data_IF_808042378027
#
_entry.id   IF_808042378027
#
_cell.length_a   1.000
_cell.length_b   1.000
_cell.length_c   1.000
_cell.angle_alpha   90.00
_cell.angle_beta   90.00
_cell.angle_gamma   90.00
#
_symmetry.space_group_name_H-M   'P 1'
#
loop_
_entity.id
_entity.type
_entity.pdbx_description
1 polymer ?
#
# COMPACT_ATOMS: atom_id res chain seq x y z
N UNK A 1 -10.41 -6.33 -31.28
CA UNK A 1 -9.89 -5.86 -32.07
C UNK A 1 -9.96 -4.23 -30.54
N UNK A 2 -8.36 -4.23 -29.93
CA UNK A 2 -8.39 -3.16 -28.59
C UNK A 2 -8.57 -1.97 -29.91
N UNK A 3 -8.99 -0.37 -29.47
CA UNK A 3 -9.02 0.25 -30.33
C UNK A 3 -7.60 1.14 -30.04
N UNK A 4 -7.24 2.10 -31.42
CA UNK A 4 -5.62 2.07 -31.41
C UNK A 4 -5.56 3.18 -30.51
N UNK A 5 -6.31 3.98 -29.73
CA UNK A 5 -6.58 4.90 -28.79
C UNK A 5 -6.19 4.39 -27.32
N UNK A 6 -6.45 2.80 -26.75
CA UNK A 6 -6.16 2.91 -26.18
C UNK A 6 -5.41 1.76 -25.90
N UNK A 7 -4.73 1.22 -27.17
CA UNK A 7 -3.50 0.70 -26.75
C UNK A 7 -2.11 1.57 -26.83
N UNK A 8 -2.83 2.63 -27.70
CA UNK A 8 -1.47 3.76 -27.15
C UNK A 8 -1.71 4.67 -25.47
N UNK A 9 -3.08 4.63 -25.13
CA UNK A 9 -3.08 4.54 -23.51
C UNK A 9 -2.49 4.26 -22.40
N UNK A 10 -2.40 2.29 -23.22
CA UNK A 10 -1.80 1.51 -22.12
C UNK A 10 0.24 1.76 -22.27
N UNK A 11 -0.07 2.16 -23.66
CA UNK A 11 1.74 2.10 -23.51
C UNK A 11 2.14 3.42 -22.87
N UNK A 12 1.78 4.52 -22.88
CA UNK A 12 2.03 5.79 -22.34
C UNK A 12 2.16 5.47 -20.96
N UNK A 13 1.07 4.79 -20.22
CA UNK A 13 1.12 4.28 -19.00
C UNK A 13 2.32 3.90 -18.37
N UNK A 14 2.99 3.69 -19.40
CA UNK A 14 4.60 2.72 -19.17
C UNK A 14 5.81 3.67 -19.14
N UNK A 15 5.38 4.99 -19.95
CA UNK A 15 6.35 5.96 -20.07
C UNK A 15 6.34 6.73 -19.15
N UNK A 16 7.79 7.53 -19.16
CA UNK A 16 7.86 8.64 -17.97
C UNK A 16 7.30 9.55 -18.32
N UNK A 17 6.72 10.44 -18.13
CA UNK A 17 6.02 11.71 -18.05
C UNK A 17 6.94 12.94 -17.65
N UNK A 18 5.86 13.96 -18.27
CA UNK A 18 7.13 15.14 -17.79
C UNK A 18 6.99 15.38 -16.48
N UNK A 19 7.90 16.00 -16.03
CA UNK A 19 7.84 16.05 -14.33
C UNK A 19 6.88 17.15 -13.94
N UNK A 20 5.82 16.82 -13.01
CA UNK A 20 4.87 17.08 -12.47
C UNK A 20 5.59 18.92 -12.07
N UNK A 21 4.69 19.28 -12.50
CA UNK A 21 5.21 21.39 -12.32
C UNK A 21 4.36 21.00 -10.41
N UNK A 22 5.01 20.45 -9.35
CA UNK A 22 4.03 21.07 -8.38
C UNK A 22 3.73 22.15 -7.41
N UNK A 23 3.03 23.20 -7.18
CA UNK A 23 2.96 24.57 -6.65
C UNK A 23 2.83 24.08 -5.15
N UNK A 24 3.11 24.76 -4.24
CA UNK A 24 2.92 24.81 -2.62
C UNK A 24 1.07 25.15 -2.82
N UNK A 25 0.71 24.97 -3.90
CA UNK A 25 -1.00 25.27 -3.46
C UNK A 25 -1.60 23.80 -4.02
N UNK A 26 -1.02 23.21 -5.08
CA UNK A 26 -1.10 21.85 -5.35
C UNK A 26 -0.71 21.45 -4.60
N UNK A 27 0.42 20.96 -3.50
CA UNK A 27 1.09 20.03 -2.86
C UNK A 27 -0.24 20.33 -1.69
N UNK A 28 -0.43 21.66 -1.51
CA UNK A 28 -1.80 21.67 -0.50
C UNK A 28 -3.37 20.88 -0.41
N UNK A 29 -3.94 20.84 -1.95
CA UNK A 29 -4.85 20.04 -2.27
C UNK A 29 -4.52 18.88 -2.46
N UNK A 30 -3.29 18.13 -3.12
CA UNK A 30 -3.01 17.11 -2.60
C UNK A 30 -3.20 16.38 -1.07
N UNK A 31 -2.40 16.86 -0.13
CA UNK A 31 -2.22 16.14 1.45
C UNK A 31 -3.57 16.75 1.49
N UNK A 32 -4.44 17.77 1.29
CA UNK A 32 -5.90 17.62 1.46
C UNK A 32 -6.83 16.30 1.41
N UNK A 33 -6.58 16.35 -0.17
CA UNK A 33 -7.67 15.03 -0.65
C UNK A 33 -6.84 13.55 -0.04
N UNK A 34 -5.54 13.14 0.28
CA UNK A 34 -5.00 12.64 1.15
C UNK A 34 -5.14 12.44 2.35
N UNK A 35 -5.83 13.05 3.43
CA UNK A 35 -5.98 13.24 4.29
C UNK A 35 -7.97 13.11 4.72
N UNK A 36 -8.17 13.57 3.20
CA UNK A 36 -9.62 13.49 3.38
C UNK A 36 -10.10 11.84 2.76
N UNK A 37 -9.04 11.16 2.13
CA UNK A 37 -9.45 9.50 2.14
C UNK A 37 -8.88 9.05 3.24
N UNK A 38 -7.83 9.02 4.21
CA UNK A 38 -7.28 8.59 5.16
C UNK A 38 -7.85 8.48 6.42
N UNK A 39 -8.10 9.59 6.83
CA UNK A 39 -8.96 10.02 8.08
C UNK A 39 -10.24 10.17 8.56
N UNK A 40 -11.15 10.48 7.86
CA UNK A 40 -12.76 10.48 7.82
C UNK A 40 -12.95 9.08 7.97
N UNK A 41 -13.74 8.74 8.73
CA UNK A 41 -14.59 7.63 9.05
C UNK A 41 -15.10 6.97 7.77
N UNK A 42 -16.03 8.47 6.94
CA UNK A 42 -16.55 7.73 5.96
C UNK A 42 -16.25 7.65 4.57
N UNK A 43 -14.73 8.12 4.45
CA UNK A 43 -13.91 7.75 3.15
C UNK A 43 -12.87 6.02 3.92
N UNK A 44 -12.39 6.33 5.24
CA UNK A 44 -11.41 4.70 5.85
C UNK A 44 -12.51 4.18 5.43
N UNK A 45 -13.87 4.01 5.75
CA UNK A 45 -14.62 2.21 5.77
C UNK A 45 -14.19 2.06 4.17
N UNK A 46 -13.66 2.44 2.42
CA UNK A 46 -13.28 2.23 1.37
C UNK A 46 -11.68 1.91 1.19
N UNK A 47 -10.89 3.13 1.57
CA UNK A 47 -9.66 3.33 1.07
C UNK A 47 -9.05 2.31 2.61
N UNK A 48 -9.35 2.21 3.54
CA UNK A 48 -9.04 0.97 4.26
C UNK A 48 -8.93 -0.49 4.07
N UNK A 49 -9.85 -0.31 3.35
CA UNK A 49 -9.74 -2.00 2.33
C UNK A 49 -9.17 -1.95 1.49
N UNK A 50 -8.66 -1.22 0.87
CA UNK A 50 -7.07 -1.01 0.29
C UNK A 50 -5.84 -0.84 0.53
N UNK A 51 -5.54 -0.44 1.94
CA UNK A 51 -4.56 -0.47 2.53
C UNK A 51 -4.54 -1.91 3.43
N UNK A 52 -5.82 -2.54 3.95
CA UNK A 52 -5.78 -4.12 4.08
C UNK A 52 -5.25 -4.89 2.83
N UNK A 53 -5.66 -4.03 1.78
CA UNK A 53 -5.32 -5.36 0.50
C UNK A 53 -3.62 -5.60 0.16
N UNK A 54 -2.94 -3.75 0.82
CA UNK A 54 -1.77 -3.60 0.33
C UNK A 54 -0.68 -4.42 1.45
N UNK A 55 -1.24 -4.50 2.82
CA UNK A 55 -1.14 -5.19 3.73
C UNK A 55 -1.18 -6.74 3.73
N UNK A 56 -1.77 -7.31 2.52
CA UNK A 56 -2.04 -8.56 2.47
C UNK A 56 -0.72 -9.11 1.68
N UNK A 57 -0.91 -8.21 0.60
CA UNK A 57 -0.07 -8.35 -0.66
C UNK A 57 1.56 -8.56 0.48
N UNK A 58 1.60 -7.77 1.14
CA UNK A 58 3.15 -8.01 1.18
C UNK A 58 3.44 -9.27 2.11
N UNK A 59 2.73 -9.58 2.77
CA UNK A 59 2.48 -11.22 3.16
C UNK A 59 2.89 -12.06 2.24
N UNK A 60 1.81 -12.23 1.33
CA UNK A 60 1.75 -13.06 -0.13
C UNK A 60 3.31 -12.93 -1.05
N UNK A 61 3.48 -11.71 -1.20
CA UNK A 61 4.75 -11.05 -2.04
C UNK A 61 6.30 -12.05 -1.50
N UNK A 62 6.19 -11.49 -0.27
CA UNK A 62 7.39 -12.26 0.83
C UNK A 62 7.13 -13.66 0.56
N UNK A 63 5.88 -14.39 1.26
CA UNK A 63 5.88 -15.20 0.93
C UNK A 63 6.49 -16.12 0.01
N UNK A 64 5.76 -15.71 -1.86
CA UNK A 64 6.10 -16.16 -3.01
C UNK A 64 7.96 -15.96 -3.10
N UNK A 65 8.88 -15.12 -2.47
CA UNK A 65 10.19 -14.67 -3.00
C UNK A 65 11.02 -15.61 -1.95
N UNK A 66 10.11 -15.74 -0.64
CA UNK A 66 10.86 -16.84 0.29
C UNK A 66 10.33 -18.47 -0.29
N UNK A 67 10.10 -18.71 -1.32
CA UNK A 67 9.61 -19.78 -1.70
C UNK A 67 8.55 -20.63 -1.15
N UNK A 68 7.76 -20.10 -0.65
CA UNK A 68 6.76 -20.70 0.00
C UNK A 68 5.71 -20.64 -1.13
N UNK A 69 4.71 -21.84 -0.79
CA UNK A 69 3.76 -22.06 -1.96
C UNK A 69 2.70 -21.35 -1.33
N UNK A 70 2.24 -20.38 -1.83
CA UNK A 70 0.79 -19.00 -1.06
C UNK A 70 -0.41 -19.94 -1.68
N UNK A 71 -1.16 -19.91 -0.95
CA UNK A 71 -2.63 -20.97 -1.11
C UNK A 71 -3.70 -20.21 -1.17
N UNK A 72 -3.68 -18.86 -0.94
CA UNK A 72 -4.55 -17.45 -1.25
C UNK A 72 -4.49 -16.53 0.53
N UNK A 73 -5.27 -15.40 -0.09
CA UNK A 73 -5.64 -14.13 0.32
C UNK A 73 -6.90 -13.96 0.42
N UNK A 74 -7.72 -14.11 1.50
CA UNK A 74 -9.28 -13.60 2.32
C UNK A 74 -9.05 -12.26 2.92
N UNK A 75 -9.82 -11.53 2.48
CA UNK A 75 -10.21 -9.61 2.48
C UNK A 75 -11.76 -9.81 2.92
N UNK A 76 -11.80 -8.91 4.12
CA UNK A 76 -13.23 -8.88 5.09
C UNK A 76 -13.37 -7.55 4.65
N UNK A 77 -14.87 -7.24 4.94
CA UNK A 77 -15.10 -5.41 4.66
C UNK A 77 -15.20 -5.01 6.15
N UNK A 78 -14.78 -5.77 7.12
CA UNK A 78 -14.29 -5.33 8.38
C UNK A 78 -12.70 -4.66 8.94
N UNK A 79 -11.67 -4.15 7.33
CA UNK A 79 -10.40 -4.42 7.32
C UNK A 79 -9.60 -4.90 7.99
N UNK A 80 -9.92 -6.89 8.10
CA UNK A 80 -9.35 -7.99 8.73
C UNK A 80 -9.35 -8.52 6.72
N UNK A 81 -7.96 -9.33 7.09
CA UNK A 81 -7.87 -9.82 5.89
C UNK A 81 -6.66 -11.01 6.65
N UNK A 82 -6.05 -12.12 5.71
CA UNK A 82 -5.82 -13.53 6.03
C UNK A 82 -4.70 -13.87 4.90
N UNK A 83 -3.57 -14.29 4.61
CA UNK A 83 -2.62 -14.66 3.47
C UNK A 83 -2.20 -15.61 4.06
N UNK A 84 -2.70 -17.18 3.78
CA UNK A 84 -2.02 -18.57 4.03
C UNK A 84 -0.92 -18.73 2.91
N UNK A 85 -0.08 -18.95 3.48
CA UNK A 85 1.09 -19.78 2.58
C UNK A 85 1.68 -21.11 3.34
N UNK A 86 2.38 -21.63 2.72
CA UNK A 86 2.76 -22.91 3.61
C UNK A 86 4.70 -23.17 3.47
N UNK A 87 5.09 -22.65 4.41
CA UNK A 87 6.04 -22.15 4.82
C UNK A 87 7.26 -23.78 5.29
N UNK A 88 8.29 -23.80 4.37
CA UNK A 88 9.51 -24.89 4.61
C UNK A 88 10.05 -24.76 5.64
N UNK A 89 10.06 -23.61 6.33
CA UNK A 89 10.89 -23.46 7.59
C UNK A 89 10.56 -21.83 8.36
N UNK A 90 11.20 -22.27 9.58
CA UNK A 90 11.41 -21.12 10.87
C UNK A 90 11.29 -19.52 9.79
N UNK A 91 12.29 -19.43 9.29
CA UNK A 91 13.24 -18.16 8.85
C UNK A 91 11.90 -17.69 7.39
N UNK A 92 11.66 -18.43 6.66
CA UNK A 92 10.28 -18.15 5.61
C UNK A 92 9.45 -17.78 6.31
N UNK A 93 8.83 -18.38 7.21
CA UNK A 93 7.43 -18.05 8.23
C UNK A 93 7.86 -16.19 9.17
N UNK A 94 8.98 -16.69 9.20
CA UNK A 94 8.72 -15.26 9.66
C UNK A 94 9.28 -13.97 8.71
N UNK A 95 9.95 -14.22 7.89
CA UNK A 95 10.07 -13.20 7.00
C UNK A 95 8.98 -12.83 6.11
N UNK A 96 7.99 -14.02 5.60
CA UNK A 96 6.74 -13.41 5.09
C UNK A 96 5.74 -12.89 6.16
N UNK A 97 5.92 -13.29 7.38
CA UNK A 97 4.84 -12.85 8.62
C UNK A 97 5.50 -11.08 9.21
N UNK A 98 6.69 -10.79 8.64
CA UNK A 98 6.94 -9.37 9.09
C UNK A 98 6.90 -7.93 7.84
N UNK A 99 6.60 -8.67 6.57
CA UNK A 99 6.37 -7.85 5.59
C UNK A 99 4.53 -7.21 5.51
N UNK A 100 3.68 -7.20 5.97
CA UNK A 100 2.10 -7.21 6.03
C UNK A 100 2.28 -5.27 6.71
N UNK A 101 2.99 -5.48 7.85
CA UNK A 101 2.93 -3.69 8.28
C UNK A 101 3.93 -2.76 7.40
N UNK A 102 5.07 -3.00 7.04
CA UNK A 102 6.30 -2.55 5.92
C UNK A 102 5.52 -1.85 4.52
N UNK A 103 4.68 -2.92 4.08
CA UNK A 103 4.64 -2.83 2.50
C UNK A 103 3.76 -1.68 2.21
N UNK A 104 2.72 -1.23 2.81
CA UNK A 104 1.86 -0.13 2.82
C UNK A 104 2.54 0.97 2.65
N UNK A 105 3.37 1.33 3.70
CA UNK A 105 4.27 2.46 3.81
C UNK A 105 5.36 2.49 3.13
N UNK A 106 6.01 1.19 1.95
CA UNK A 106 6.86 1.65 1.22
C UNK A 106 6.01 1.76 -0.03
N UNK A 107 4.89 1.12 -0.17
CA UNK A 107 4.19 1.56 -1.22
C UNK A 107 3.59 2.65 -1.31
N UNK A 108 3.20 3.28 -0.63
CA UNK A 108 3.48 4.85 0.12
C UNK A 108 4.21 5.34 -0.65
N UNK A 109 5.55 5.33 0.24
CA UNK A 109 6.56 6.05 -0.65
C UNK A 109 7.36 6.05 -1.70
N UNK A 110 7.28 4.91 -2.24
CA UNK A 110 7.20 4.96 -3.64
C UNK A 110 6.42 5.19 -4.75
N UNK A 111 5.45 5.47 -4.68
CA UNK A 111 4.29 6.34 -5.06
C UNK A 111 4.41 7.76 -5.02
N UNK A 112 4.56 8.22 -3.48
CA UNK A 112 4.95 9.55 -3.56
C UNK A 112 6.47 10.55 -4.71
N UNK A 113 7.06 9.21 -4.17
CA UNK A 113 8.73 9.50 -4.95
C UNK A 113 8.69 9.46 -6.72
N UNK A 114 7.70 8.14 -6.97
CA UNK A 114 7.72 8.04 -8.47
C UNK A 114 6.65 9.34 -9.38
N UNK A 115 6.03 9.31 -8.34
CA UNK A 115 4.58 10.61 -8.50
C UNK A 115 5.69 12.00 -9.09
N UNK A 116 6.54 12.54 -7.90
CA UNK A 116 7.51 13.64 -8.26
C UNK A 116 8.62 13.45 -9.35
N UNK A 117 8.67 12.36 -9.61
CA UNK A 117 10.04 11.86 -10.84
C UNK A 117 9.17 11.95 -11.97
N UNK A 118 8.47 11.79 -12.41
CA UNK A 118 7.38 11.80 -13.17
C UNK A 118 6.62 10.25 -13.86
N UNK A 119 7.48 9.30 -12.85
CA UNK A 119 7.36 7.83 -12.92
C UNK A 119 5.52 7.71 -12.30
N UNK A 120 4.44 8.78 -12.12
CA UNK A 120 3.49 8.15 -11.63
C UNK A 120 2.31 7.45 -12.59
N UNK A 121 2.40 7.72 -13.97
CA UNK A 121 1.64 6.86 -14.63
C UNK A 121 2.38 5.26 -14.71
N UNK A 122 3.24 5.26 -14.92
CA UNK A 122 3.83 3.51 -14.30
C UNK A 122 3.64 3.24 -13.22
N UNK A 123 3.73 3.75 -11.78
CA UNK A 123 3.59 3.22 -10.56
C UNK A 123 2.34 3.04 -10.26
N UNK A 124 1.02 3.55 -10.79
CA UNK A 124 -0.29 3.49 -11.16
C UNK A 124 -0.38 1.98 -12.00
N UNK A 125 -0.12 2.05 -13.29
CA UNK A 125 0.00 0.82 -14.18
C UNK A 125 0.58 -0.31 -13.44
N UNK A 126 1.73 -0.46 -12.99
CA UNK A 126 2.05 -1.19 -11.84
C UNK A 126 1.50 -1.70 -10.74
N UNK A 127 0.84 -0.96 -9.98
CA UNK A 127 0.17 -1.05 -8.88
C UNK A 127 -1.43 -1.91 -9.45
N UNK A 128 -2.10 -1.49 -10.18
CA UNK A 128 -3.04 -1.86 -10.77
C UNK A 128 -2.47 -3.32 -11.65
N UNK A 129 -1.89 -3.67 -12.31
CA UNK A 129 -1.41 -4.86 -12.52
C UNK A 129 -1.01 -5.70 -11.43
N UNK A 130 -0.69 -5.22 -10.26
CA UNK A 130 -0.32 -6.10 -9.07
C UNK A 130 -1.51 -6.53 -8.66
N UNK A 131 -2.31 -5.94 -8.36
CA UNK A 131 -3.65 -5.75 -7.85
C UNK A 131 -4.50 -7.25 -8.83
N UNK A 132 -4.64 -6.81 -10.18
CA UNK A 132 -5.15 -7.70 -11.37
C UNK A 132 -4.58 -9.12 -10.68
N UNK A 133 -3.05 -9.36 -10.82
CA UNK A 133 -2.28 -10.21 -10.59
C UNK A 133 -2.73 -11.46 -9.68
N UNK A 134 -3.12 -10.55 -8.11
CA UNK A 134 -3.51 -10.48 -6.83
C UNK A 134 -4.64 -11.16 -7.02
N UNK A 135 -5.57 -11.27 -7.88
CA UNK A 135 -6.72 -12.04 -7.72
C UNK A 135 -7.18 -13.53 -8.34
N UNK A 136 -6.18 -13.70 -8.99
CA UNK A 136 -5.49 -15.10 -8.74
C UNK A 136 -5.61 -15.97 -7.68
N UNK A 137 -4.98 -15.32 -6.49
CA UNK A 137 -4.72 -16.13 -5.29
C UNK A 137 -5.89 -15.47 -4.13
N UNK A 138 -6.84 -14.40 -4.78
CA UNK A 138 -8.23 -14.48 -3.59
C UNK A 138 -9.08 -15.65 -3.45
N UNK A 139 -9.42 -16.05 -2.67
CA UNK A 139 -10.40 -17.23 -2.12
C UNK A 139 -11.60 -16.80 -1.25
N UNK A 140 -12.45 -15.49 -1.21
CA UNK A 140 -13.65 -15.52 -1.39
C UNK A 140 -14.21 -14.43 -1.80
N UNK A 141 -15.45 -13.94 -2.00
CA UNK A 141 -16.27 -13.22 -2.61
C UNK A 141 -16.09 -11.42 -2.20
N UNK A 142 -15.69 -11.52 -1.04
CA UNK A 142 -15.42 -9.93 -0.21
C UNK A 142 -13.85 -9.59 -1.01
N UNK A 143 -13.14 -10.42 -0.94
CA UNK A 143 -11.92 -9.76 -1.61
C UNK A 143 -11.71 -9.88 -3.27
N UNK A 144 -12.78 -10.91 -3.94
CA UNK A 144 -13.08 -10.82 -4.67
C UNK A 144 -13.54 -9.04 -5.46
N UNK A 145 -14.58 -8.75 -4.76
CA UNK A 145 -15.42 -7.42 -4.88
C UNK A 145 -14.11 -6.32 -4.65
N UNK A 146 -13.42 -6.51 -3.42
CA UNK A 146 -12.33 -5.71 -2.70
C UNK A 146 -11.08 -4.86 -3.93
N UNK A 147 -10.65 -6.02 -4.28
CA UNK A 147 -9.86 -6.35 -4.92
C UNK A 147 -9.86 -6.02 -6.70
N UNK A 148 -11.52 -6.30 -7.03
CA UNK A 148 -11.89 -6.14 -8.14
C UNK A 148 -12.42 -4.58 -8.67
N UNK A 149 -12.68 -3.87 -7.17
CA UNK A 149 -13.11 -2.44 -7.39
C UNK A 149 -11.67 -1.90 -7.45
N UNK A 150 -10.96 -2.17 -7.24
CA UNK A 150 -9.76 -1.44 -6.77
C UNK A 150 -8.89 -1.48 -8.24
N UNK A 151 -8.72 -2.99 -8.88
CA UNK A 151 -8.27 -2.90 -10.22
C UNK A 151 -9.36 -2.02 -11.26
N UNK A 152 -10.46 -2.30 -11.03
CA UNK A 152 -11.07 -0.65 -11.87
C UNK A 152 -10.89 0.23 -11.91
N UNK A 153 -10.66 0.93 -10.36
CA UNK A 153 -10.45 2.39 -9.96
C UNK A 153 -8.88 2.45 -10.80
N UNK A 154 -8.04 1.55 -9.98
CA UNK A 154 -7.00 1.78 -11.04
C UNK A 154 -6.75 1.63 -12.57
N UNK A 155 -7.17 0.97 -13.22
CA UNK A 155 -7.74 0.94 -14.32
C UNK A 155 -8.27 2.48 -14.75
N UNK A 156 -9.67 2.99 -13.99
CA UNK A 156 -9.90 3.74 -14.50
C UNK A 156 -8.95 4.98 -14.48
N UNK A 157 -8.26 5.06 -13.37
CA UNK A 157 -7.60 6.14 -13.40
C UNK A 157 -5.84 6.32 -14.25
N UNK A 158 -5.47 5.21 -14.36
CA UNK A 158 -4.43 4.71 -15.82
C UNK A 158 -4.93 5.44 -17.35
N UNK A 159 -6.24 4.85 -17.73
CA UNK A 159 -6.58 5.01 -18.46
C UNK A 159 -7.38 6.97 -18.78
N UNK A 160 -8.15 7.15 -17.79
CA UNK A 160 -8.87 8.61 -17.71
C UNK A 160 -7.83 9.70 -17.14
N UNK A 161 -7.51 9.63 -16.98
CA UNK A 161 -6.67 10.93 -16.01
C UNK A 161 -5.30 10.74 -17.05
N UNK A 162 -5.35 12.42 -17.56
CA UNK A 162 -4.27 12.84 -18.36
C UNK A 162 -2.87 12.21 -17.61
N UNK A 163 -1.48 12.50 -18.69
CA UNK A 163 -0.22 11.76 -18.04
C UNK A 163 0.07 12.88 -17.00
N UNK A 164 -0.38 14.63 -17.49
CA UNK A 164 0.08 15.60 -16.16
C UNK A 164 -0.68 15.77 -14.70
N UNK A 165 -1.51 14.74 -14.92
CA UNK A 165 -1.92 14.49 -13.46
C UNK A 165 -1.73 13.50 -12.96
N UNK A 166 -1.25 12.67 -13.37
CA UNK A 166 -1.50 10.89 -12.76
C UNK A 166 0.33 11.26 -11.42
N UNK A 167 0.68 11.88 -11.77
CA UNK A 167 1.73 12.37 -10.22
C UNK A 167 0.99 12.81 -9.35
N UNK A 168 0.26 13.53 -9.64
CA UNK A 168 -1.12 14.13 -8.45
C UNK A 168 -1.49 13.23 -7.51
N UNK A 169 -1.81 12.37 -8.81
CA UNK A 169 -2.94 11.00 -7.94
C UNK A 169 -2.13 10.08 -7.25
N UNK A 170 -0.71 10.02 -8.02
CA UNK A 170 0.52 8.54 -7.09
C UNK A 170 0.80 9.32 -5.97
N UNK A 171 0.92 10.62 -5.72
CA UNK A 171 1.35 11.21 -4.87
C UNK A 171 0.06 11.14 -3.41
N UNK A 172 -1.00 11.75 -3.67
CA UNK A 172 -2.09 11.45 -2.94
C UNK A 172 -2.63 10.24 -2.70
N UNK A 173 -2.42 9.06 -3.85
CA UNK A 173 -2.56 7.43 -2.87
C UNK A 173 -0.98 7.05 -2.23
N UNK A 174 -0.04 7.47 -2.57
CA UNK A 174 1.21 7.38 -1.24
C UNK A 174 0.76 7.56 -0.09
N UNK A 175 0.95 9.33 -0.40
CA UNK A 175 0.57 10.03 1.28
C UNK A 175 -0.47 9.13 1.95
N UNK A 176 -1.75 8.59 1.41
CA UNK A 176 -3.02 8.26 1.91
C UNK A 176 -2.45 6.70 2.45
N UNK A 177 -1.91 6.09 1.83
CA UNK A 177 -0.97 4.97 2.47
C UNK A 177 -0.09 4.97 3.29
N UNK A 178 1.25 5.84 3.46
CA UNK A 178 1.77 6.29 4.68
C UNK A 178 0.96 6.86 5.54
N UNK A 179 0.04 7.44 5.51
CA UNK A 179 -0.96 7.39 6.90
C UNK A 179 -1.92 6.46 7.34
N UNK A 180 -2.12 5.31 6.42
CA UNK A 180 -2.52 4.13 7.15
C UNK A 180 -1.95 2.85 7.69
N UNK A 181 -0.93 3.09 7.14
CA UNK A 181 0.32 2.17 7.95
C UNK A 181 0.52 2.98 9.23
N UNK A 182 0.49 4.23 9.45
CA UNK A 182 0.75 4.87 10.70
C UNK A 182 -0.27 4.42 11.79
N UNK A 183 -1.63 4.54 11.04
CA UNK A 183 -3.45 4.48 11.32
C UNK A 183 -3.06 2.69 11.94
N UNK A 184 -2.95 1.80 11.21
CA UNK A 184 -2.59 0.21 11.54
C UNK A 184 -1.63 -0.23 12.81
N UNK A 185 -0.48 0.73 12.45
CA UNK A 185 0.43 0.21 13.43
C UNK A 185 0.33 0.68 15.03
N UNK A 186 -0.92 2.18 14.68
CA UNK A 186 -1.41 2.67 16.13
C UNK A 186 -2.38 1.61 16.68
N UNK A 187 -3.39 1.03 15.58
CA UNK A 187 -4.10 0.47 16.08
C UNK A 187 -3.51 -1.69 16.69
N UNK A 188 -2.08 -1.60 16.28
CA UNK A 188 -1.37 -2.76 16.46
C UNK A 188 -0.86 -2.78 18.12
N UNK A 189 -0.39 -1.63 17.77
CA UNK A 189 -0.38 -1.36 18.95
C UNK A 189 -1.29 -0.91 20.69
N UNK A 190 -2.40 -0.52 20.21
CA UNK A 190 -3.70 -0.28 20.86
C UNK A 190 -3.83 -1.91 21.48
N UNK A 191 -3.75 -2.65 20.58
CA UNK A 191 -4.23 -4.68 20.36
C UNK A 191 -3.23 -5.00 21.83
N UNK A 192 -1.68 -4.70 21.62
CA UNK A 192 -0.65 -4.85 22.45
C UNK A 192 -0.38 -4.36 24.22
N UNK A 193 -1.06 -2.81 24.41
CA UNK A 193 -1.47 -2.70 25.57
C UNK A 193 -2.39 -2.72 26.13
N UNK A 194 -4.14 -2.64 25.37
CA UNK A 194 -5.02 -2.55 25.87
C UNK A 194 -6.12 -3.83 25.54
N UNK A 195 -5.46 -4.38 24.50
CA UNK A 195 -6.79 -5.54 23.79
C UNK A 195 -6.44 -7.20 23.71
N UNK A 196 -5.29 -7.30 24.71
CA UNK A 196 -4.64 -8.86 24.85
C UNK A 196 -5.72 -10.43 24.58
N UNK A 197 -7.17 -9.64 24.34
CA UNK A 197 -7.93 -10.83 23.70
C UNK A 197 -7.79 -10.87 22.05
N UNK A 198 -7.45 -9.58 21.74
CA UNK A 198 -7.77 -10.19 19.95
C UNK A 198 -5.62 -10.43 19.93
N UNK A 199 -4.94 -10.59 20.68
CA UNK A 199 -3.51 -10.71 20.56
C UNK A 199 -3.27 -11.83 19.52
N UNK A 200 -3.78 -12.84 20.28
CA UNK A 200 -3.44 -14.09 19.06
C UNK A 200 -3.61 -14.04 17.29
N UNK A 201 -4.52 -13.15 17.08
CA UNK A 201 -4.34 -12.22 15.53
C UNK A 201 -3.35 -11.29 15.13
N UNK A 202 -2.32 -11.01 16.09
CA UNK A 202 -1.35 -9.85 15.55
C UNK A 202 -0.36 -10.51 15.52
N UNK A 203 0.51 -9.87 14.00
CA UNK A 203 1.26 -10.52 13.30
C UNK A 203 2.84 -10.31 14.04
N UNK A 204 2.82 -9.34 14.80
CA UNK A 204 3.94 -8.95 15.76
C UNK A 204 3.83 -10.20 16.74
N UNK A 205 2.74 -10.88 17.42
CA UNK A 205 2.30 -11.23 18.28
C UNK A 205 3.29 -13.41 18.02
N UNK A 206 2.38 -12.89 16.45
CA UNK A 206 2.88 -14.64 15.74
C UNK A 206 4.49 -14.75 14.87
N UNK A 207 4.68 -13.69 15.46
CA UNK A 207 6.67 -13.08 15.12
C UNK A 207 7.15 -13.66 16.21
N UNK A 208 6.47 -13.09 17.28
CA UNK A 208 7.12 -13.58 18.62
C UNK A 208 7.00 -15.08 19.40
N UNK A 209 5.98 -15.66 18.55
CA UNK A 209 5.74 -16.95 19.00
C UNK A 209 6.71 -18.21 18.06
N UNK A 210 6.89 -17.49 16.60
CA UNK A 210 7.77 -18.11 15.86
C UNK A 210 9.35 -18.14 16.29
N UNK A 211 9.79 -17.19 16.99
CA UNK A 211 11.19 -16.75 17.40
C UNK A 211 11.23 -16.90 18.91
N UNK A 212 10.28 -16.30 19.41
CA UNK A 212 10.57 -16.09 21.10
C UNK A 212 11.75 -14.57 21.44
N UNK A 213 11.43 -13.67 20.12
CA UNK A 213 12.16 -12.34 20.04
C UNK A 213 10.51 -11.89 20.59
N UNK A 214 10.82 -10.41 21.99
CA UNK A 214 9.17 -10.08 22.19
C UNK A 214 8.78 -9.23 21.08
N UNK A 215 7.32 -9.09 21.22
CA UNK A 215 6.48 -8.28 20.25
C UNK A 215 7.08 -7.37 20.14
N UNK A 216 7.30 -6.45 21.21
CA UNK A 216 7.83 -5.16 21.27
C UNK A 216 8.98 -4.72 19.58
N UNK A 217 10.12 -5.59 20.19
CA UNK A 217 11.01 -5.72 19.46
C UNK A 217 9.98 -5.92 17.55
N UNK A 218 9.35 -6.29 17.33
CA UNK A 218 9.00 -6.40 15.81
C UNK A 218 8.04 -5.11 15.63
N UNK A 219 7.12 -4.65 16.62
CA UNK A 219 6.93 -3.68 15.94
C UNK A 219 7.72 -2.34 15.91
N UNK A 220 8.86 -2.25 16.96
CA UNK A 220 10.11 -1.33 16.62
C UNK A 220 10.68 -1.23 15.18
N UNK A 221 10.55 -2.60 14.61
CA UNK A 221 11.15 -2.73 13.47
C UNK A 221 10.17 -2.21 12.58
N UNK A 222 9.10 -2.43 12.66
CA UNK A 222 7.84 -1.77 12.01
C UNK A 222 7.75 -0.39 11.61
N UNK A 223 7.48 0.47 12.95
CA UNK A 223 7.92 1.49 13.28
C UNK A 223 9.28 2.44 12.59
N UNK A 224 9.90 1.73 12.61
CA UNK A 224 11.53 2.06 11.77
C UNK A 224 11.03 2.02 10.45
N UNK A 225 10.77 1.09 9.96
CA UNK A 225 10.32 0.76 8.26
C UNK A 225 9.16 1.93 8.02
N UNK A 226 8.47 2.37 8.81
CA UNK A 226 7.36 3.40 8.04
C UNK A 226 7.93 4.45 8.59
N UNK A 227 8.93 4.87 9.51
CA UNK A 227 9.29 6.47 9.59
C UNK A 227 10.06 6.64 8.36
N UNK A 228 10.95 5.42 8.02
CA UNK A 228 12.20 5.61 6.89
C UNK A 228 11.55 5.67 5.77
N UNK A 229 10.67 5.29 5.30
CA UNK A 229 9.02 5.29 4.46
C UNK A 229 8.61 7.14 4.07
N UNK A 230 7.92 7.35 5.39
CA UNK A 230 8.00 8.68 5.91
C UNK A 230 9.09 9.68 5.25
N UNK A 231 10.22 9.51 5.65
CA UNK A 231 11.84 10.68 5.18
C UNK A 231 11.71 10.20 4.14
N UNK A 232 12.00 9.42 3.39
CA UNK A 232 11.90 9.03 1.40
C UNK A 232 10.77 10.30 0.98
N UNK A 233 9.81 10.07 1.66
CA UNK A 233 8.50 10.53 1.04
C UNK A 233 8.98 12.24 1.18
N UNK A 234 8.97 12.29 2.42
CA UNK A 234 9.08 13.88 3.12
C UNK A 234 10.25 14.48 1.96
N UNK A 235 11.67 14.08 1.37
CA UNK A 235 12.54 14.56 0.52
C UNK A 235 11.62 15.46 -0.06
N UNK A 236 11.21 15.08 -0.93
CA UNK A 236 10.46 16.33 -2.34
C UNK A 236 9.42 16.41 -2.03
N UNK A 237 8.39 16.61 -1.04
CA UNK A 237 7.64 17.66 -0.66
C UNK A 237 8.61 18.90 0.09
N UNK A 238 9.32 18.60 0.85
CA UNK A 238 10.09 19.89 1.53
C UNK A 238 11.39 20.15 0.65
N UNK A 239 11.65 19.64 -0.36
CA UNK A 239 12.14 20.41 -1.63
C UNK A 239 11.06 21.84 -2.32
N UNK A 240 10.06 21.31 -2.42
CA UNK A 240 9.14 22.28 -2.98
C UNK A 240 8.56 23.71 -2.00
N UNK A 241 8.33 23.20 -0.44
CA UNK A 241 8.12 23.97 0.25
C UNK A 241 9.07 25.04 0.66
N UNK A 242 9.95 24.58 0.19
CA UNK A 242 12.03 25.48 0.37
C UNK A 242 11.92 26.74 -0.76
N UNK A 243 11.44 25.96 -2.14
CA UNK A 243 11.14 26.47 -3.58
C UNK A 243 10.24 27.54 -3.45
N UNK A 244 9.03 27.27 -2.49
CA UNK A 244 8.30 28.75 -2.18
C UNK A 244 7.79 29.87 -1.36
N UNK A 245 8.84 29.43 -0.17
CA UNK A 245 9.58 30.14 0.51
C UNK A 245 9.83 31.60 0.34
#
# INVERSE_FOLDING_TARGET
VIPDQLWQRIIEAFSHAALPHVTVAELAVVLALATALSIPRATWKYFGLLATATHELGHAFAAVMSGQRLSGIRLRLDHSGTTTSYSRGRAAAVWSGFWGYPVPALTGAALVTSGFAGWGPAALATGTLILLASLMFIRNFAGLLITGLAVAGGGLLVLVVPSNFTGHVAIVLGVALLVAAVRDLAKLTDVHLRRRDRLASSDAYLLYRATSIPSGIWISLFVAVIAGSWLVAWQPISAILAAGA
#
